data_IF_831323538681
#
_entry.id   IF_831323538681
#
_cell.length_a   1.000
_cell.length_b   1.000
_cell.length_c   1.000
_cell.angle_alpha   90.00
_cell.angle_beta   90.00
_cell.angle_gamma   90.00
#
_symmetry.space_group_name_H-M   'P 1'
#
loop_
_entity.id
_entity.type
_entity.pdbx_description
1 polymer ?
#
# COMPACT_ATOMS: atom_id res chain seq x y z
N UNK A 1 1.29 16.93 -13.49
CA UNK A 1 1.99 16.45 -14.22
C UNK A 1 3.30 15.42 -12.84
N UNK A 2 2.50 15.11 -12.01
CA UNK A 2 3.46 13.97 -11.30
C UNK A 2 3.61 12.56 -12.05
N UNK A 3 3.06 12.32 -13.31
CA UNK A 3 3.48 11.47 -14.36
C UNK A 3 3.94 12.51 -15.63
N UNK A 4 4.98 12.65 -15.27
CA UNK A 4 5.63 13.33 -16.45
C UNK A 4 5.13 12.55 -17.77
N UNK A 5 5.63 13.02 -18.94
CA UNK A 5 5.08 12.73 -20.04
C UNK A 5 6.10 11.77 -20.61
N UNK A 6 5.83 10.15 -20.02
CA UNK A 6 6.72 9.41 -20.36
C UNK A 6 8.03 9.04 -19.46
N UNK A 7 7.85 9.33 -18.40
CA UNK A 7 8.82 9.27 -17.60
C UNK A 7 8.31 8.10 -16.19
N UNK A 8 7.90 6.75 -16.36
CA UNK A 8 7.68 5.97 -15.41
C UNK A 8 9.08 5.18 -14.41
N UNK A 9 10.29 5.73 -14.69
CA UNK A 9 11.05 5.18 -14.17
C UNK A 9 11.68 5.24 -12.46
N UNK A 10 10.68 5.86 -11.95
CA UNK A 10 10.32 6.25 -10.23
C UNK A 10 9.18 4.97 -10.13
N UNK A 11 8.26 4.88 -11.17
CA UNK A 11 7.53 4.26 -10.17
C UNK A 11 7.27 2.47 -10.33
N UNK A 12 7.05 2.18 -9.19
CA UNK A 12 6.77 1.19 -8.76
C UNK A 12 5.47 -0.08 -8.54
N UNK A 13 4.60 0.95 -9.03
CA UNK A 13 3.04 0.65 -8.46
C UNK A 13 2.06 1.66 -9.25
N UNK A 14 1.19 1.28 -10.46
CA UNK A 14 0.54 1.96 -11.26
C UNK A 14 -0.89 1.19 -11.10
N UNK A 15 -2.02 2.07 -10.31
CA UNK A 15 -2.98 1.94 -10.72
C UNK A 15 -3.84 2.44 -12.01
N UNK A 16 -4.30 1.18 -12.84
CA UNK A 16 -4.85 1.66 -13.89
C UNK A 16 -6.36 2.53 -14.08
N UNK A 17 -7.12 2.35 -12.70
CA UNK A 17 -7.89 2.89 -12.80
C UNK A 17 -9.24 3.06 -13.12
N UNK A 18 -9.57 1.79 -12.94
CA UNK A 18 -10.97 0.87 -13.71
C UNK A 18 -11.60 0.32 -12.67
N UNK A 19 -12.36 1.24 -11.60
CA UNK A 19 -13.01 1.00 -10.73
C UNK A 19 -14.50 0.60 -10.57
N UNK A 20 -14.71 -1.17 -10.31
CA UNK A 20 -16.02 -1.70 -10.66
C UNK A 20 -17.11 -0.88 -9.78
N UNK A 21 -16.79 0.15 -8.61
CA UNK A 21 -18.15 0.65 -8.02
C UNK A 21 -18.50 0.04 -7.11
N UNK A 22 -19.52 0.31 -6.23
CA UNK A 22 -20.06 -0.93 -5.38
C UNK A 22 -18.83 -0.81 -3.93
N UNK A 23 -19.30 -2.22 -3.69
CA UNK A 23 -18.46 -2.90 -2.14
C UNK A 23 -18.53 -1.77 -0.54
N UNK A 24 -17.53 -1.47 -0.63
CA UNK A 24 -17.35 -0.71 0.78
C UNK A 24 -18.50 -2.01 2.12
N UNK A 25 -18.17 -1.68 3.10
CA UNK A 25 -18.70 -2.23 4.64
C UNK A 25 -20.11 -2.54 4.49
N UNK A 26 -20.95 -1.75 3.40
CA UNK A 26 -22.44 -1.31 2.47
C UNK A 26 -23.16 -2.73 1.90
N UNK A 27 -21.79 -3.33 1.45
CA UNK A 27 -21.45 -4.45 0.22
C UNK A 27 -22.95 -3.49 -0.85
N UNK A 28 -22.62 -2.62 -1.26
CA UNK A 28 -23.00 -2.15 -2.43
C UNK A 28 -22.54 -2.86 -3.82
N UNK A 29 -23.68 -2.96 -4.65
CA UNK A 29 -23.38 -3.59 -5.95
C UNK A 29 -22.07 -2.98 -7.02
N UNK A 30 -21.54 -4.18 -7.56
CA UNK A 30 -20.01 -4.20 -8.31
C UNK A 30 -20.67 -3.83 -9.80
N UNK A 31 -20.04 -3.45 -10.50
CA UNK A 31 -20.90 -2.85 -12.28
C UNK A 31 -20.49 -4.41 -12.85
N UNK A 32 -21.08 -4.96 -13.80
CA UNK A 32 -20.56 -5.69 -14.32
C UNK A 32 -18.98 -5.81 -14.90
N UNK A 33 -18.55 -6.69 -15.05
CA UNK A 33 -16.70 -6.99 -15.27
C UNK A 33 -16.81 -6.14 -16.72
N UNK A 34 -15.62 -5.65 -17.36
CA UNK A 34 -14.77 -5.29 -18.09
C UNK A 34 -14.79 -5.94 -18.83
N UNK A 35 -14.83 -6.10 -20.09
CA UNK A 35 -14.69 -6.93 -21.52
C UNK A 35 -13.03 -7.19 -21.89
N UNK A 36 -12.87 -8.55 -21.63
CA UNK A 36 -11.18 -9.09 -22.31
C UNK A 36 -10.20 -7.90 -22.94
N UNK A 37 -11.05 -7.39 -23.80
CA UNK A 37 -10.41 -6.56 -25.11
C UNK A 37 -10.44 -4.96 -23.89
N UNK A 38 -11.21 -4.65 -23.32
CA UNK A 38 -10.58 -3.57 -22.40
C UNK A 38 -9.25 -3.41 -21.95
N UNK A 39 -8.79 -4.48 -21.21
CA UNK A 39 -7.49 -4.92 -20.40
C UNK A 39 -6.43 -4.88 -20.89
N UNK A 40 -6.51 -5.64 -22.14
CA UNK A 40 -5.39 -5.62 -23.37
C UNK A 40 -5.48 -4.40 -24.14
N UNK A 41 -6.42 -3.78 -24.45
CA UNK A 41 -6.16 -1.77 -24.65
C UNK A 41 -5.61 -1.33 -23.87
N UNK A 42 -5.72 -1.62 -22.07
CA UNK A 42 -5.89 -0.86 -21.40
C UNK A 42 -4.18 -0.97 -20.95
N UNK A 43 -3.62 -2.30 -21.35
CA UNK A 43 -2.35 -2.49 -20.64
C UNK A 43 -1.42 -1.22 -21.95
N UNK A 44 -1.81 -2.05 -23.09
CA UNK A 44 -0.71 -1.53 -24.40
C UNK A 44 -0.85 -0.39 -24.33
N UNK A 45 -1.77 0.58 -23.91
CA UNK A 45 -1.55 2.19 -23.54
C UNK A 45 -0.27 2.80 -22.68
N UNK A 46 0.29 1.09 -21.73
CA UNK A 46 1.45 2.05 -21.03
C UNK A 46 3.05 1.28 -21.59
N UNK A 47 3.79 1.73 -21.51
CA UNK A 47 5.20 1.56 -22.07
C UNK A 47 5.40 0.01 -21.62
N UNK A 48 6.25 -0.75 -22.29
CA UNK A 48 6.30 -1.79 -22.00
C UNK A 48 7.23 -2.28 -20.62
N UNK A 49 7.87 -1.37 -20.34
CA UNK A 49 8.99 -1.68 -19.16
C UNK A 49 7.70 -1.10 -18.06
N UNK A 50 6.99 -0.44 -17.74
CA UNK A 50 6.24 -0.28 -16.60
C UNK A 50 5.05 -1.52 -16.43
N UNK A 51 4.62 -2.10 -17.67
CA UNK A 51 3.55 -2.91 -17.57
C UNK A 51 3.40 -4.35 -16.22
N UNK A 52 4.73 -4.32 -16.06
CA UNK A 52 4.74 -5.40 -14.88
C UNK A 52 4.73 -4.35 -13.18
N UNK A 53 4.09 -3.81 -13.34
CA UNK A 53 3.51 -2.95 -12.05
C UNK A 53 2.69 -2.06 -11.95
N UNK A 54 1.27 -2.36 -13.05
CA UNK A 54 0.49 -2.02 -13.15
C UNK A 54 -1.04 -2.69 -12.82
N UNK A 55 -1.32 -2.33 -11.77
CA UNK A 55 -2.55 -3.23 -11.23
C UNK A 55 -4.04 -2.35 -10.81
N UNK A 56 -4.78 -3.07 -10.65
CA UNK A 56 -6.46 -2.16 -10.98
C UNK A 56 -7.37 -2.60 -9.56
N UNK A 57 -6.97 -1.36 -8.98
CA UNK A 57 -8.19 -1.57 -7.50
C UNK A 57 -9.78 -1.42 -8.48
N UNK A 58 -10.25 -3.07 -7.71
CA UNK A 58 -11.12 -3.05 -8.65
C UNK A 58 -12.60 -2.76 -7.76
N UNK A 59 -12.49 -3.30 -6.42
CA UNK A 59 -13.14 -2.65 -5.35
C UNK A 59 -12.72 -2.92 -3.75
N UNK A 60 -13.64 -2.08 -2.74
CA UNK A 60 -13.40 -1.88 -1.69
C UNK A 60 -13.87 -2.73 -0.62
N UNK A 61 -13.33 -3.25 0.59
CA UNK A 61 -13.99 -3.52 1.89
C UNK A 61 -15.22 -4.18 1.76
N UNK A 62 -15.15 -5.28 1.06
CA UNK A 62 -16.17 -6.50 0.77
C UNK A 62 -16.24 -7.76 1.56
N UNK A 63 -14.79 -8.04 2.40
CA UNK A 63 -15.14 -8.79 3.37
C UNK A 63 -15.96 -9.51 3.89
N UNK A 64 -17.29 -8.97 4.50
CA UNK A 64 -18.84 -9.11 4.70
C UNK A 64 -19.55 -9.56 3.57
N UNK A 65 -19.37 -9.29 2.28
CA UNK A 65 -20.00 -9.00 0.90
C UNK A 65 -20.03 -10.32 0.03
N UNK A 66 -20.75 -11.26 1.00
CA UNK A 66 -20.50 -12.67 -0.01
C UNK A 66 -20.83 -12.72 -1.56
N UNK A 67 -21.64 -12.52 -1.50
CA UNK A 67 -22.84 -11.90 -2.93
C UNK A 67 -21.74 -11.29 -3.92
N UNK A 68 -20.64 -10.63 -3.64
CA UNK A 68 -19.75 -9.64 -4.28
C UNK A 68 -18.72 -10.59 -4.88
N UNK A 69 -18.26 -12.17 -4.35
CA UNK A 69 -17.15 -12.58 -4.54
C UNK A 69 -17.28 -13.67 -5.90
N UNK A 70 -18.46 -13.50 -6.35
CA UNK A 70 -18.61 -13.86 -7.85
C UNK A 70 -18.56 -13.14 -8.93
N UNK A 71 -18.90 -12.08 -8.69
CA UNK A 71 -18.87 -10.66 -9.56
C UNK A 71 -17.42 -10.47 -10.02
N UNK A 72 -16.75 -10.21 -8.66
CA UNK A 72 -15.12 -10.22 -8.33
C UNK A 72 -14.43 -11.07 -9.10
N UNK A 73 -14.50 -12.55 -9.35
CA UNK A 73 -14.24 -13.49 -9.66
C UNK A 73 -14.29 -13.14 -11.38
N UNK A 74 -15.35 -12.81 -11.69
CA UNK A 74 -15.61 -12.05 -13.08
C UNK A 74 -14.42 -11.62 -13.46
N UNK A 75 -14.86 -10.67 -12.73
CA UNK A 75 -13.59 -9.02 -13.18
C UNK A 75 -12.33 -9.86 -12.85
N UNK A 76 -11.70 -10.66 -12.72
CA UNK A 76 -10.42 -11.25 -12.73
C UNK A 76 -10.11 -11.91 -13.30
N UNK A 77 -11.02 -13.03 -14.11
CA UNK A 77 -11.26 -13.67 -15.16
C UNK A 77 -10.16 -12.65 -16.17
N UNK A 78 -11.73 -12.05 -16.66
CA UNK A 78 -11.34 -11.01 -17.68
C UNK A 78 -10.13 -10.21 -17.55
N UNK A 79 -9.70 -9.86 -16.52
CA UNK A 79 -8.62 -8.81 -16.42
C UNK A 79 -7.07 -9.69 -16.71
N UNK A 80 -7.22 -11.21 -16.23
CA UNK A 80 -6.24 -11.64 -16.23
C UNK A 80 -6.26 -12.23 -17.80
N UNK A 81 -7.20 -12.74 -18.40
CA UNK A 81 -7.43 -13.04 -19.37
C UNK A 81 -6.83 -12.16 -20.92
N UNK A 82 -7.36 -10.47 -20.63
CA UNK A 82 -6.93 -10.02 -21.51
C UNK A 82 -5.19 -9.01 -20.95
N UNK A 83 -4.63 -9.30 -20.22
CA UNK A 83 -3.70 -8.60 -19.23
C UNK A 83 -2.44 -9.19 -18.50
N UNK A 84 -1.72 -8.51 -18.25
CA UNK A 84 -0.36 -8.84 -16.90
C UNK A 84 -0.97 -7.85 -15.76
N UNK A 85 -2.32 -7.47 -16.01
CA UNK A 85 -2.64 -6.10 -15.10
C UNK A 85 -2.90 -6.67 -13.65
N UNK A 86 -2.65 -6.46 -12.55
CA UNK A 86 -2.74 -7.53 -11.03
C UNK A 86 -4.09 -6.64 -10.55
N UNK A 87 -4.95 -7.87 -9.99
CA UNK A 87 -6.19 -7.47 -9.58
C UNK A 87 -5.91 -7.12 -7.70
N UNK A 88 -6.32 -6.05 -7.38
CA UNK A 88 -6.07 -5.76 -6.28
C UNK A 88 -7.19 -5.15 -5.63
N UNK A 89 -7.55 -5.46 -4.10
CA UNK A 89 -8.68 -5.36 -3.12
C UNK A 89 -8.25 -4.95 -1.98
N UNK A 90 -8.99 -4.19 -1.23
CA UNK A 90 -8.36 -3.96 0.14
C UNK A 90 -9.42 -4.55 1.40
N UNK A 91 -9.48 -5.99 1.74
CA UNK A 91 -9.71 -6.45 2.46
C UNK A 91 -8.59 -7.72 2.74
N UNK A 92 -8.94 -8.26 3.85
CA UNK A 92 -8.06 -9.70 4.58
C UNK A 92 -8.20 -11.00 3.57
N UNK A 93 -7.12 -11.46 2.86
CA UNK A 93 -7.36 -12.76 2.41
C UNK A 93 -8.64 -13.56 2.39
N UNK A 94 -9.15 -13.78 2.06
CA UNK A 94 -10.51 -14.68 1.67
C UNK A 94 -10.65 -16.06 1.34
N UNK A 95 -10.94 -17.52 1.40
CA UNK A 95 -10.86 -18.42 0.78
C UNK A 95 -11.32 -18.59 -0.29
N UNK A 96 -12.41 -17.85 0.04
CA UNK A 96 -13.42 -17.57 -1.07
C UNK A 96 -12.98 -17.12 -3.21
N UNK A 97 -11.62 -16.17 -2.29
CA UNK A 97 -11.63 -15.96 -3.28
C UNK A 97 -9.78 -16.12 -3.60
N UNK A 98 -9.44 -17.44 -3.38
CA UNK A 98 -8.05 -17.57 -3.61
C UNK A 98 -8.13 -18.47 -4.88
N UNK A 99 -9.50 -18.83 -5.80
CA UNK A 99 -9.51 -19.36 -6.97
C UNK A 99 -10.59 -18.65 -7.75
N UNK A 100 -10.19 -17.75 -8.95
CA UNK A 100 -11.23 -17.10 -10.03
C UNK A 100 -12.42 -18.61 -10.69
N UNK A 101 -12.01 -19.59 -10.35
CA UNK A 101 -12.35 -20.68 -11.03
C UNK A 101 -11.81 -21.25 -12.01
N UNK A 102 -10.30 -20.51 -12.46
CA UNK A 102 -9.48 -21.24 -13.81
C UNK A 102 -8.39 -21.68 -12.71
N UNK A 103 -8.19 -21.58 -11.41
CA UNK A 103 -7.14 -22.55 -10.78
C UNK A 103 -5.79 -21.48 -10.55
N UNK A 104 -6.39 -19.91 -10.51
CA UNK A 104 -5.57 -19.14 -10.82
C UNK A 104 -6.53 -17.79 -9.45
N UNK A 105 -5.36 -17.07 -8.38
CA UNK A 105 -6.24 -16.18 -7.69
C UNK A 105 -7.45 -15.47 -8.19
N UNK A 106 -8.36 -15.23 -7.81
CA UNK A 106 -9.02 -13.75 -8.31
C UNK A 106 -8.35 -12.26 -7.80
N UNK A 107 -7.75 -12.29 -6.59
CA UNK A 107 -6.77 -11.22 -6.02
C UNK A 107 -5.67 -11.58 -6.05
N UNK A 108 -4.70 -10.77 -6.95
CA UNK A 108 -3.28 -10.63 -7.12
C UNK A 108 -2.87 -10.04 -5.78
N UNK A 109 -3.33 -8.95 -5.61
CA UNK A 109 -2.90 -8.21 -4.01
C UNK A 109 -3.61 -7.57 -3.52
N UNK A 110 -3.95 -8.28 -2.10
CA UNK A 110 -4.23 -7.73 -1.02
C UNK A 110 -3.81 -6.96 -0.14
N UNK A 111 -4.88 -5.97 -0.24
CA UNK A 111 -4.58 -5.05 0.90
C UNK A 111 -4.86 -4.74 1.93
N UNK A 112 -4.38 -4.88 3.75
CA UNK A 112 -4.87 -5.18 4.80
C UNK A 112 -4.37 -4.28 5.73
N UNK A 113 -5.47 -3.54 6.65
CA UNK A 113 -5.13 -2.72 7.88
C UNK A 113 -4.17 -3.68 8.58
N UNK A 114 -3.51 -2.69 9.68
CA UNK A 114 -3.15 -3.41 11.10
C UNK A 114 -4.27 -4.31 11.90
N UNK A 115 -5.58 -3.93 11.80
CA UNK A 115 -6.20 -4.31 12.46
C UNK A 115 -6.36 -5.65 12.09
N UNK A 116 -6.65 -6.01 10.87
CA UNK A 116 -6.61 -7.22 10.28
C UNK A 116 -5.35 -8.12 9.73
N UNK A 117 -4.09 -7.71 10.33
CA UNK A 117 -2.57 -8.25 10.29
C UNK A 117 -1.96 -8.61 11.49
N UNK A 118 -2.69 -9.01 12.41
CA UNK A 118 -2.02 -8.50 13.88
C UNK A 118 -2.94 -10.48 14.58
N UNK A 119 -4.03 -10.55 14.26
CA UNK A 119 -4.50 -12.05 15.20
C UNK A 119 -3.58 -13.17 14.08
N UNK A 120 -3.66 -14.52 14.94
CA UNK A 120 -2.84 -15.35 14.81
C UNK A 120 -3.62 -15.99 13.24
N UNK A 121 -5.32 -15.80 13.50
CA UNK A 121 -5.88 -16.15 12.16
C UNK A 121 -6.21 -15.53 11.04
N UNK A 122 -5.65 -13.84 11.36
CA UNK A 122 -5.90 -13.61 10.37
C UNK A 122 -4.20 -13.38 9.47
N UNK A 123 -3.53 -13.56 10.03
CA UNK A 123 -2.19 -13.89 9.65
C UNK A 123 -1.80 -15.21 9.07
N UNK A 124 -2.56 -16.40 9.73
CA UNK A 124 -2.54 -17.47 8.65
C UNK A 124 -3.23 -17.25 7.15
N UNK A 125 -4.12 -16.59 7.07
CA UNK A 125 -5.24 -16.33 5.98
C UNK A 125 -3.81 -15.49 4.97
N UNK A 126 -2.98 -14.69 5.47
CA UNK A 126 -1.98 -13.53 5.00
C UNK A 126 -1.04 -15.24 4.03
N UNK A 127 -0.50 -15.89 5.20
CA UNK A 127 0.52 -16.83 4.81
C UNK A 127 -0.15 -17.30 3.75
N UNK A 128 -1.03 -17.69 3.50
CA UNK A 128 -1.94 -18.89 2.55
C UNK A 128 -1.91 -17.95 1.20
N UNK A 129 -2.43 -16.47 1.32
CA UNK A 129 -2.68 -15.66 -0.04
C UNK A 129 -1.00 -15.57 -0.37
N UNK A 130 -0.05 -15.66 0.09
CA UNK A 130 1.78 -15.67 0.06
C UNK A 130 2.04 -16.75 -0.65
N UNK A 131 1.48 -17.86 -0.21
CA UNK A 131 1.38 -19.38 -0.40
C UNK A 131 1.31 -19.34 -2.44
N UNK A 132 -0.06 -18.96 -2.27
CA UNK A 132 -0.90 -18.79 -4.13
C UNK A 132 -0.03 -17.78 -4.34
N UNK A 133 1.01 -17.27 -4.31
CA UNK A 133 1.91 -16.09 -5.27
C UNK A 133 1.07 -14.76 -5.02
N UNK A 134 0.21 -14.62 -3.93
CA UNK A 134 0.10 -13.16 -3.90
C UNK A 134 0.66 -11.94 -3.02
N UNK A 135 0.68 -11.20 -3.55
CA UNK A 135 1.08 -9.88 -2.65
C UNK A 135 0.47 -9.27 -1.17
N UNK A 136 0.89 -9.24 -0.30
CA UNK A 136 0.44 -8.29 0.48
C UNK A 136 0.91 -7.00 1.11
N UNK A 137 -0.10 -6.30 0.28
CA UNK A 137 0.20 -4.53 0.85
C UNK A 137 -0.33 -3.99 2.46
N UNK A 138 0.43 -3.43 3.15
CA UNK A 138 -0.43 -2.33 4.39
C UNK A 138 -1.32 -1.40 3.52
N UNK A 139 -2.18 -1.11 4.18
CA UNK A 139 -3.13 0.34 4.40
C UNK A 139 -3.21 0.84 5.64
N UNK A 140 -3.35 2.25 5.46
CA UNK A 140 -3.62 2.98 6.72
C UNK A 140 -4.50 4.25 6.12
N UNK A 141 -5.87 4.22 7.14
CA UNK A 141 -6.58 5.22 6.58
C UNK A 141 -7.37 5.71 8.26
N UNK A 142 -8.33 5.91 8.81
CA UNK A 142 -9.01 6.30 9.41
C UNK A 142 -8.14 5.05 11.21
N UNK A 143 -8.98 5.75 12.34
CA UNK A 143 -8.27 4.87 13.14
C UNK A 143 -9.23 3.93 13.59
N UNK A 144 -8.52 2.73 13.28
CA UNK A 144 -9.11 1.20 13.54
C UNK A 144 -9.12 0.70 14.89
N UNK A 145 -7.46 1.19 15.25
CA UNK A 145 -6.90 0.24 16.56
C UNK A 145 -6.25 1.31 17.41
N UNK A 146 -6.04 1.08 18.42
CA UNK A 146 -5.53 2.01 19.90
C UNK A 146 -3.90 1.63 19.35
N UNK A 147 -3.17 0.77 18.83
CA UNK A 147 -2.04 0.74 18.87
C UNK A 147 -0.91 0.31 17.58
N UNK A 148 -1.46 0.69 16.02
CA UNK A 148 -0.48 0.70 15.20
C UNK A 148 -0.67 2.15 14.46
N UNK A 149 0.45 2.76 13.98
CA UNK A 149 0.62 3.86 13.34
C UNK A 149 -0.08 4.69 12.49
N UNK A 150 -0.56 6.20 13.28
CA UNK A 150 -1.63 6.34 12.60
C UNK A 150 -1.31 7.43 11.78
N UNK A 151 -2.20 8.26 10.62
CA UNK A 151 -1.45 9.18 9.80
C UNK A 151 -2.59 10.64 9.58
N UNK A 152 -3.33 10.38 10.95
CA UNK A 152 -4.11 11.30 10.74
C UNK A 152 -3.30 12.66 11.67
N UNK A 153 -3.44 13.92 11.13
CA UNK A 153 -2.39 15.32 11.41
C UNK A 153 -1.99 15.60 12.98
N UNK A 154 -2.79 14.92 14.10
CA UNK A 154 -2.57 14.83 15.52
C UNK A 154 -1.75 13.95 15.92
N UNK A 155 -1.33 13.14 14.96
CA UNK A 155 -0.10 11.92 15.52
C UNK A 155 1.09 12.77 15.27
N UNK A 156 2.53 12.25 16.08
CA UNK A 156 3.57 12.15 15.94
C UNK A 156 4.00 12.04 14.69
N UNK A 157 5.18 12.59 14.33
CA UNK A 157 5.98 12.19 13.07
C UNK A 157 6.37 11.13 12.97
N UNK A 158 6.69 9.98 13.56
CA UNK A 158 6.82 8.80 14.07
C UNK A 158 5.84 7.95 13.66
N UNK A 159 4.69 8.38 13.64
CA UNK A 159 3.63 7.16 13.34
C UNK A 159 3.84 7.18 11.38
N UNK A 160 4.17 8.35 10.82
CA UNK A 160 4.23 8.44 9.09
C UNK A 160 5.57 7.48 8.94
N UNK A 161 6.46 7.77 9.49
CA UNK A 161 8.04 7.32 9.40
C UNK A 161 8.27 5.32 9.90
N UNK A 162 7.47 5.33 10.20
CA UNK A 162 7.56 4.06 11.10
C UNK A 162 7.32 2.66 10.24
N UNK A 163 5.70 3.29 9.74
CA UNK A 163 4.62 2.03 8.88
C UNK A 163 5.73 1.36 7.91
N UNK A 164 6.31 1.84 6.83
CA UNK A 164 7.06 1.09 5.83
C UNK A 164 8.13 0.40 6.42
N UNK A 165 8.81 0.66 7.84
CA UNK A 165 9.34 -0.52 8.13
C UNK A 165 9.19 -1.49 9.00
N UNK A 166 7.28 -1.27 9.60
CA UNK A 166 7.27 -2.44 10.58
C UNK A 166 6.78 -3.43 8.95
N UNK A 167 6.33 -2.83 7.40
CA UNK A 167 6.10 -3.74 6.88
C UNK A 167 7.19 -4.61 6.37
N UNK A 168 8.50 -4.50 6.83
CA UNK A 168 9.81 -5.55 6.50
C UNK A 168 10.10 -6.39 7.61
N UNK A 169 9.54 -6.15 8.72
CA UNK A 169 9.04 -7.15 9.88
C UNK A 169 8.08 -8.34 9.29
N UNK A 170 7.23 -7.88 8.68
CA UNK A 170 5.72 -8.97 8.10
C UNK A 170 6.60 -9.56 6.62
N UNK A 171 7.05 -9.18 5.96
CA UNK A 171 7.51 -9.28 4.40
C UNK A 171 6.43 -8.49 3.70
N UNK A 172 6.17 -7.33 4.00
CA UNK A 172 5.10 -6.46 2.77
C UNK A 172 5.58 -5.72 1.83
N UNK A 173 5.77 -5.93 0.57
CA UNK A 173 6.09 -5.29 0.03
C UNK A 173 5.98 -3.86 -0.65
N UNK A 174 4.45 -3.86 0.13
CA UNK A 174 3.40 -2.84 -0.70
C UNK A 174 2.82 -1.66 0.75
N UNK A 175 3.09 -0.77 0.19
CA UNK A 175 1.98 0.07 0.87
C UNK A 175 1.05 0.72 0.19
N UNK A 176 -0.10 0.92 0.49
CA UNK A 176 -1.41 1.78 -0.18
C UNK A 176 -1.67 2.84 0.66
N UNK A 177 -2.25 3.77 0.62
CA UNK A 177 -2.69 4.87 1.09
C UNK A 177 -4.09 5.61 -0.17
N UNK A 178 -5.17 5.58 0.67
CA UNK A 178 -6.36 5.51 -0.58
C UNK A 178 -6.19 6.86 -1.62
N UNK A 179 -5.82 7.89 -0.80
CA UNK A 179 -5.93 8.93 -1.34
C UNK A 179 -4.68 10.27 -0.76
N UNK A 180 -3.95 11.20 -1.32
CA UNK A 180 -3.14 12.14 -0.95
C UNK A 180 -3.87 13.17 -0.75
N UNK A 181 -5.34 13.71 -1.74
CA UNK A 181 -5.35 15.33 -1.84
C UNK A 181 -6.99 15.39 -1.98
N UNK A 182 -7.47 14.56 -0.64
CA UNK A 182 -8.83 14.79 -0.23
C UNK A 182 -8.78 16.53 -0.20
N UNK A 183 -9.24 17.11 -0.31
CA UNK A 183 -9.53 19.08 -0.01
C UNK A 183 -11.23 18.93 0.21
N UNK A 184 -11.28 20.22 1.25
CA UNK A 184 -11.99 20.65 1.54
C UNK A 184 -12.28 21.77 0.61
N UNK A 185 -12.85 23.04 0.89
CA UNK A 185 -13.12 24.15 -0.29
C UNK A 185 -11.85 24.68 0.10
N UNK A 186 -11.47 24.88 1.25
CA UNK A 186 -10.11 25.58 2.23
C UNK A 186 -8.86 25.06 2.99
N UNK A 187 -8.71 23.78 2.36
CA UNK A 187 -7.63 22.75 2.44
C UNK A 187 -6.51 22.95 3.46
N UNK A 188 -6.30 24.69 3.34
CA UNK A 188 -5.26 24.63 4.01
C UNK A 188 -6.11 25.34 5.80
N UNK A 189 -6.89 25.66 5.86
CA UNK A 189 -7.83 26.04 7.13
C UNK A 189 -8.89 24.98 7.79
N UNK A 190 -9.34 24.11 6.65
CA UNK A 190 -10.24 23.32 7.23
C UNK A 190 -9.98 21.48 6.49
N UNK A 191 -10.19 20.35 6.99
CA UNK A 191 -10.16 19.28 6.50
C UNK A 191 -11.71 18.55 6.02
N UNK A 192 -11.52 17.61 5.03
CA UNK A 192 -13.25 17.14 4.76
C UNK A 192 -13.28 16.48 5.09
N UNK A 193 -12.46 15.37 6.20
CA UNK A 193 -12.51 14.33 7.06
C UNK A 193 -12.53 15.40 8.11
N UNK A 194 -13.42 15.23 8.98
CA UNK A 194 -13.73 16.15 10.45
C UNK A 194 -13.38 15.07 11.50
N UNK A 195 -13.89 13.94 11.18
CA UNK A 195 -13.42 12.76 12.17
C UNK A 195 -12.52 12.31 12.37
N UNK A 196 -11.67 12.12 11.13
CA UNK A 196 -10.43 12.21 11.35
C UNK A 196 -9.60 13.32 10.39
N UNK A 197 -8.69 14.08 11.30
CA UNK A 197 -8.62 15.31 10.55
C UNK A 197 -7.05 15.22 10.04
N UNK A 198 -7.05 15.46 8.50
CA UNK A 198 -5.79 15.06 7.51
C UNK A 198 -6.09 13.90 7.48
N UNK A 199 -6.53 13.19 7.45
CA UNK A 199 -7.33 11.99 6.26
C UNK A 199 -7.04 11.97 4.96
N UNK A 200 -6.19 11.40 4.19
CA UNK A 200 -6.69 11.59 2.52
C UNK A 200 -6.13 12.47 2.38
N UNK A 201 -5.16 13.63 3.17
CA UNK A 201 -4.79 15.06 2.55
C UNK A 201 -3.22 14.78 3.01
N UNK A 202 -2.39 14.10 2.30
CA UNK A 202 -1.27 14.61 2.26
C UNK A 202 -0.21 15.59 1.51
N UNK A 203 -0.57 16.49 0.70
CA UNK A 203 -0.44 16.97 -0.53
C UNK A 203 -1.52 18.24 -0.29
N UNK A 204 -1.01 19.93 -0.53
CA UNK A 204 -1.61 21.02 -0.13
C UNK A 204 -1.90 21.43 -1.54
N UNK A 205 -3.02 22.23 -1.69
CA UNK A 205 -3.17 22.95 -3.34
C UNK A 205 -1.98 24.32 -3.12
N UNK A 206 -1.25 24.33 -4.10
CA UNK A 206 -0.27 25.59 -3.75
C UNK A 206 -1.07 27.03 -4.07
N UNK A 207 -1.59 26.99 -4.77
CA UNK A 207 -2.21 28.52 -5.63
C UNK A 207 -2.28 29.04 -4.60
N UNK A 208 -3.34 28.58 -3.34
CA UNK A 208 -3.84 29.50 -1.69
C UNK A 208 -2.06 30.26 -0.94
N UNK A 209 -1.27 29.22 -1.40
CA UNK A 209 -0.25 29.65 -0.60
C UNK A 209 1.08 30.50 -1.97
N UNK A 210 0.28 31.07 -2.61
CA UNK A 210 0.88 31.46 -4.09
C UNK A 210 2.39 30.75 -5.02
N UNK A 211 1.91 29.52 -4.69
CA UNK A 211 2.63 28.47 -5.30
C UNK A 211 2.25 27.88 -6.36
N UNK A 212 2.50 27.94 -7.62
CA UNK A 212 2.27 27.31 -8.55
C UNK A 212 2.13 25.80 -8.61
N UNK A 213 3.22 24.65 -7.60
CA UNK A 213 3.15 23.77 -7.70
C UNK A 213 2.26 22.84 -6.19
N UNK A 214 1.73 21.63 -6.51
CA UNK A 214 1.31 21.35 -5.02
C UNK A 214 2.31 21.16 -3.97
N UNK A 215 1.87 21.61 -2.58
CA UNK A 215 2.90 22.07 -1.92
C UNK A 215 2.36 20.28 -0.99
N UNK A 216 4.04 19.72 -0.50
CA UNK A 216 4.01 18.37 -0.20
C UNK A 216 3.67 18.61 1.63
N UNK A 217 3.20 18.00 2.25
CA UNK A 217 2.92 18.17 4.13
C UNK A 217 4.60 17.62 4.30
N UNK A 218 4.88 17.91 5.98
CA UNK A 218 5.81 17.60 6.41
C UNK A 218 5.14 15.87 6.88
N UNK A 219 3.90 15.10 6.64
CA UNK A 219 3.74 14.10 6.63
C UNK A 219 4.41 13.28 6.02
N UNK A 220 3.67 13.60 4.62
CA UNK A 220 4.00 13.13 3.86
C UNK A 220 5.77 13.06 3.74
N UNK A 221 6.33 13.98 3.96
CA UNK A 221 7.98 13.83 3.79
C UNK A 221 8.86 13.05 5.31
N UNK A 222 7.92 12.59 6.26
CA UNK A 222 8.28 11.46 7.17
C UNK A 222 7.79 10.43 6.46
N UNK A 223 6.86 10.23 5.58
CA UNK A 223 6.79 9.02 5.06
C UNK A 223 7.52 8.25 4.32
N UNK A 224 7.95 9.65 3.17
CA UNK A 224 9.26 9.43 2.62
C UNK A 224 10.58 8.91 2.87
N UNK A 225 10.79 9.19 4.40
CA UNK A 225 11.74 8.94 5.10
C UNK A 225 11.97 7.68 5.66
N UNK A 226 10.53 7.14 5.97
CA UNK A 226 10.03 5.40 6.24
C UNK A 226 10.46 4.77 5.11
N UNK A 227 9.50 5.34 3.65
CA UNK A 227 10.26 4.01 2.94
C UNK A 227 11.96 4.61 2.56
N UNK A 228 12.77 5.26 2.46
CA UNK A 228 14.56 5.27 2.79
C UNK A 228 14.32 4.31 3.60
N UNK A 229 14.50 4.03 4.83
CA UNK A 229 14.12 3.18 6.10
C UNK A 229 14.05 2.02 5.66
N UNK A 230 13.38 1.39 4.73
CA UNK A 230 12.87 0.51 4.11
C UNK A 230 13.45 -0.05 3.13
N UNK A 231 13.96 0.51 2.47
CA UNK A 231 15.17 0.22 1.15
C UNK A 231 16.66 0.18 1.51
N UNK A 232 16.98 0.54 3.18
CA UNK A 232 18.33 0.12 3.81
C UNK A 232 18.09 -1.61 4.09
N UNK A 233 16.69 -1.62 4.51
CA UNK A 233 16.56 -3.51 4.52
C UNK A 233 16.43 -4.05 3.05
N UNK A 234 16.30 -3.62 2.66
CA UNK A 234 15.79 -4.57 0.86
C UNK A 234 17.43 -4.68 0.50
N UNK A 235 18.41 -3.51 0.23
CA UNK A 235 19.59 -3.57 -0.13
C UNK A 235 20.29 -4.11 1.24
N UNK A 236 20.24 -4.25 2.12
CA UNK A 236 21.03 -5.73 2.86
C UNK A 236 20.37 -6.74 2.64
N UNK A 237 19.33 -6.90 2.30
CA UNK A 237 18.52 -8.64 1.79
C UNK A 237 19.14 -8.88 0.43
N UNK A 238 19.52 -7.92 -0.53
CA UNK A 238 19.80 -8.01 -1.87
C UNK A 238 21.37 -8.39 -1.91
N UNK A 239 21.84 -7.90 -0.70
CA UNK A 239 23.33 -8.62 -0.29
C UNK A 239 23.77 -9.17 0.85
N UNK A 240 22.58 -10.45 0.90
CA UNK A 240 22.75 -11.19 1.09
C UNK A 240 22.97 -11.63 2.74
N UNK A 241 21.90 -10.12 3.49
CA UNK A 241 22.27 -9.87 4.96
C UNK A 241 20.73 -9.63 5.62
N UNK A 242 19.90 -11.15 5.61
CA UNK A 242 18.62 -10.68 5.04
C UNK A 242 18.26 -10.79 7.29
N UNK A 243 19.04 -11.65 7.89
CA UNK A 243 18.70 -12.32 8.83
C UNK A 243 19.10 -10.80 9.91
N UNK A 244 20.47 -10.36 9.54
CA UNK A 244 21.00 -9.08 9.91
C UNK A 244 20.08 -7.62 9.94
N UNK A 245 19.34 -7.39 9.00
CA UNK A 245 18.78 -6.25 8.66
C UNK A 245 17.14 -6.63 10.01
N UNK A 246 16.71 -7.67 9.58
CA UNK A 246 15.35 -7.81 10.24
C UNK A 246 16.01 -8.25 12.05
N UNK A 247 17.01 -8.40 12.27
CA UNK A 247 17.40 -8.12 13.61
C UNK A 247 17.59 -6.89 14.41
N UNK A 248 18.50 -6.36 13.47
CA UNK A 248 18.34 -4.84 13.60
C UNK A 248 17.33 -4.22 13.69
N UNK A 249 16.57 -3.84 12.86
CA UNK A 249 15.03 -3.50 13.23
C UNK A 249 13.88 -4.02 14.25
N UNK A 250 13.87 -5.29 14.76
CA UNK A 250 13.34 -5.75 15.89
C UNK A 250 12.87 -4.67 17.12
N UNK A 251 14.35 -4.07 17.52
CA UNK A 251 13.79 -3.03 18.57
C UNK A 251 12.84 -1.79 18.31
N UNK A 252 12.61 -1.87 16.93
CA UNK A 252 12.01 -0.13 16.54
C UNK A 252 10.98 -0.53 15.71
N UNK A 253 10.15 -1.33 15.03
CA UNK A 253 9.74 -1.95 14.62
C UNK A 253 9.52 -3.71 14.09
N UNK A 254 9.07 -4.17 15.35
CA UNK A 254 8.67 -5.56 15.71
C UNK A 254 7.22 -6.04 14.50
N UNK A 255 6.53 -5.63 14.97
CA UNK A 255 4.67 -5.42 14.69
C UNK A 255 4.08 -4.11 15.27
N UNK A 256 2.58 -4.10 14.72
CA UNK A 256 1.91 -3.40 14.41
C UNK A 256 1.85 -2.86 16.00
N UNK A 257 1.72 -3.79 17.24
CA UNK A 257 1.95 -3.30 18.79
C UNK A 257 3.16 -2.77 19.02
N UNK A 258 4.19 -3.25 18.76
CA UNK A 258 5.48 -3.35 19.16
C UNK A 258 6.70 -2.38 18.28
N UNK A 259 6.45 -1.25 18.12
CA UNK A 259 6.81 -0.38 17.23
C UNK A 259 7.35 0.85 17.88
N UNK A 260 8.59 1.68 18.07
CA UNK A 260 8.46 2.98 18.74
C UNK A 260 8.65 4.15 18.37
N UNK A 261 7.92 5.10 19.35
CA UNK A 261 7.92 6.40 18.85
C UNK A 261 9.34 6.85 19.33
N UNK A 262 10.19 6.81 19.19
CA UNK A 262 11.34 7.39 20.07
C UNK A 262 12.29 7.71 18.41
N UNK A 263 12.36 8.75 18.08
CA UNK A 263 13.18 9.02 17.01
C UNK A 263 14.85 8.80 16.61
N UNK A 264 15.72 8.69 18.34
CA UNK A 264 17.10 8.55 18.19
C UNK A 264 16.97 7.07 18.14
N UNK A 265 15.69 6.31 18.73
CA UNK A 265 16.03 4.78 18.12
C UNK A 265 16.19 4.21 17.10
N UNK A 266 15.38 4.95 16.20
CA UNK A 266 14.94 5.01 14.47
C UNK A 266 16.17 5.10 14.26
N UNK A 267 17.31 6.65 14.88
CA UNK A 267 18.11 7.15 14.13
C UNK A 267 19.49 6.05 14.27
N UNK A 268 19.29 5.72 15.28
CA UNK A 268 20.75 4.96 15.64
C UNK A 268 20.44 3.07 14.49
N UNK A 269 19.28 2.29 15.06
CA UNK A 269 18.73 1.84 13.71
C UNK A 269 19.87 2.26 11.82
N UNK A 270 18.99 3.12 11.76
CA UNK A 270 19.34 3.56 10.44
C UNK A 270 20.84 3.92 10.38
N UNK A 271 21.23 4.11 11.14
CA UNK A 271 23.26 4.35 10.92
C UNK A 271 23.81 3.12 11.20
N UNK A 272 22.88 1.58 12.25
CA UNK A 272 23.88 0.64 11.83
C UNK A 272 23.36 -0.16 10.42
N UNK A 273 22.20 0.26 9.78
CA UNK A 273 22.29 -0.67 8.75
C UNK A 273 22.99 0.20 7.85
N UNK A 274 22.98 1.75 7.60
CA UNK A 274 23.75 2.20 6.86
C UNK A 274 25.40 2.13 6.63
N UNK A 275 26.14 1.33 7.88
CA UNK A 275 27.46 0.73 8.36
C UNK A 275 27.54 -0.32 7.71
N UNK A 276 26.78 -0.60 7.85
CA UNK A 276 27.19 -2.74 6.89
C UNK A 276 26.45 -2.38 5.43
N UNK A 277 25.71 -1.45 5.38
CA UNK A 277 25.61 -1.84 4.20
C UNK A 277 27.49 -1.28 3.31
N UNK A 278 27.63 0.24 3.71
CA UNK A 278 29.13 0.55 3.32
C UNK A 278 30.26 -0.47 3.32
N UNK A 279 30.47 -1.21 4.65
CA UNK A 279 31.29 -2.11 4.89
C UNK A 279 30.90 -3.37 3.58
N UNK A 280 30.31 -3.49 3.32
CA UNK A 280 29.69 -4.28 2.04
C UNK A 280 30.21 -4.08 0.68
N UNK A 281 30.15 -2.91 0.58
CA UNK A 281 30.27 -2.02 -0.73
C UNK A 281 31.69 -1.57 -0.85
N UNK A 282 32.46 -1.62 0.28
CA UNK A 282 34.10 -1.44 0.22
C UNK A 282 34.80 -3.09 -0.49
N UNK A 283 34.38 -4.03 -0.09
CA UNK A 283 34.71 -5.12 -0.75
C UNK A 283 34.77 -5.50 -1.90
#
# INVERSE_FOLDING_TARGET
KLMGEGDYTRMNAINVGIWAGGGSWQCLPIRPAEPVETWTQKESSYPEEVRPYLYNYTTDEISNCKDLYEPVREWARNIHAGSRIKNLIVMIPTPELYDDGTGRPAVDIWVVLPAQSYEPEDLSRIREAERLGCEIWSYNCNVQDSYSPKWQIDFAPMNYRIHPLINQSYGFPGLLYWRVDLWSEDPWTTFADTDYPGNGHLIYPGQPAGISQPVPSLRLKYLREGVEDYEYVEILKNLGQKEFALQAIQPVAADWKHWTADPQALYRVRQILGEKIQKLQKK
#
